data_IF_682258795187
#
_entry.id   IF_682258795187
#
_cell.length_a   1.000
_cell.length_b   1.000
_cell.length_c   1.000
_cell.angle_alpha   90.00
_cell.angle_beta   90.00
_cell.angle_gamma   90.00
#
_symmetry.space_group_name_H-M   'P 1'
#
loop_
_entity.id
_entity.type
_entity.pdbx_description
1 polymer ?
#
# COMPACT_ATOMS: atom_id res chain seq x y z
N UNK A 1 7.93 5.00 12.98
CA UNK A 1 7.77 4.70 11.99
C UNK A 1 6.46 4.12 11.60
N UNK A 2 5.48 4.34 10.94
CA UNK A 2 3.96 3.99 10.60
C UNK A 2 4.05 2.45 10.76
N UNK A 3 2.80 1.70 10.59
CA UNK A 3 2.64 0.95 10.50
C UNK A 3 1.12 0.72 9.93
N UNK A 4 0.31 -0.44 10.22
CA UNK A 4 -0.95 -0.82 9.78
C UNK A 4 -1.68 0.02 10.76
N UNK A 5 -1.19 0.09 12.17
CA UNK A 5 -1.97 0.34 12.99
C UNK A 5 -2.17 1.71 13.61
N UNK A 6 -1.08 2.66 12.78
CA UNK A 6 -0.94 3.59 12.24
C UNK A 6 -2.06 4.73 11.92
N UNK A 7 -2.67 3.29 10.62
CA UNK A 7 -3.52 3.69 9.62
C UNK A 7 -4.98 3.55 10.55
N UNK A 8 -5.03 2.94 11.26
CA UNK A 8 -6.43 2.36 11.88
C UNK A 8 -6.95 3.74 12.20
N UNK A 9 -8.78 4.04 11.62
CA UNK A 9 -8.95 4.91 12.40
C UNK A 9 -9.19 6.08 11.33
N UNK A 10 -8.23 6.26 10.47
CA UNK A 10 -7.99 7.09 9.30
C UNK A 10 -9.00 6.84 7.91
N UNK A 11 -9.58 7.97 7.33
CA UNK A 11 -10.86 7.96 6.24
C UNK A 11 -9.93 7.59 4.79
N UNK A 12 -10.05 6.54 4.38
CA UNK A 12 -9.73 6.25 2.68
C UNK A 12 -10.17 7.26 2.16
N UNK A 13 -9.19 7.98 1.28
CA UNK A 13 -10.08 9.04 0.36
C UNK A 13 -9.50 8.80 -1.38
N UNK A 14 -8.81 7.90 -1.67
CA UNK A 14 -7.65 7.25 -3.14
C UNK A 14 -7.46 5.93 -2.66
N UNK A 15 -7.58 5.03 -3.72
CA UNK A 15 -6.50 3.98 -4.44
C UNK A 15 -6.96 3.78 -5.15
N UNK A 16 -5.35 3.37 -5.71
CA UNK A 16 -5.41 2.98 -6.93
C UNK A 16 -3.94 2.14 -7.10
N UNK A 17 -3.15 2.09 -8.05
CA UNK A 17 -1.71 1.29 -8.29
C UNK A 17 -0.40 1.94 -8.22
N UNK A 18 -1.16 3.61 -8.31
CA UNK A 18 0.35 4.77 -7.54
C UNK A 18 0.33 4.79 -6.32
N UNK A 19 -0.93 4.49 -5.25
CA UNK A 19 -0.95 4.58 -3.91
C UNK A 19 -2.05 4.71 -3.88
N UNK A 20 -2.11 5.20 -2.56
CA UNK A 20 -3.42 5.57 -1.33
C UNK A 20 -3.40 6.92 -0.60
N UNK A 21 -4.61 7.35 -0.64
CA UNK A 21 -4.30 8.64 0.19
C UNK A 21 -5.63 8.42 1.26
N UNK A 22 -5.32 8.72 2.89
CA UNK A 22 -6.15 8.67 3.90
C UNK A 22 -6.05 10.19 4.63
N UNK A 23 -6.90 10.58 5.42
CA UNK A 23 -7.62 11.65 6.06
C UNK A 23 -7.39 10.89 7.69
N UNK A 24 -6.61 11.74 8.31
CA UNK A 24 -6.59 11.28 9.73
C UNK A 24 -6.49 12.70 10.87
N UNK A 25 -7.32 13.22 11.59
CA UNK A 25 -7.37 14.55 12.73
C UNK A 25 -7.43 15.36 11.62
N UNK A 26 -7.51 15.28 10.25
CA UNK A 26 -7.96 16.80 9.76
C UNK A 26 -6.82 16.70 8.88
N UNK A 27 -5.85 15.80 8.70
CA UNK A 27 -5.19 15.85 7.66
C UNK A 27 -4.75 14.70 6.98
N UNK A 28 -4.72 15.26 5.62
CA UNK A 28 -4.35 14.11 4.33
C UNK A 28 -3.05 13.68 4.69
N UNK A 29 -2.69 12.11 4.13
CA UNK A 29 -1.56 11.25 4.06
C UNK A 29 -1.68 10.76 2.76
N UNK A 30 -0.77 10.99 1.76
CA UNK A 30 -0.69 10.51 0.70
C UNK A 30 0.60 8.98 0.93
N UNK A 31 0.33 7.99 -0.16
CA UNK A 31 1.30 6.75 0.25
C UNK A 31 1.29 6.52 -0.90
N UNK A 32 2.68 6.35 -1.17
CA UNK A 32 3.27 5.64 -2.75
C UNK A 32 4.17 4.72 -3.09
N UNK A 33 3.62 4.17 -4.01
CA UNK A 33 4.42 2.92 -3.86
C UNK A 33 6.13 2.95 -4.97
N UNK A 34 6.46 3.37 -3.73
CA UNK A 34 8.32 3.61 -4.44
C UNK A 34 9.37 2.36 -4.54
N UNK A 35 9.43 2.46 -5.94
CA UNK A 35 10.56 1.46 -6.30
C UNK A 35 12.21 2.07 -6.02
N UNK A 36 12.85 1.88 -5.32
CA UNK A 36 14.07 2.78 -4.87
C UNK A 36 15.44 1.80 -5.57
N UNK A 37 15.29 0.46 -5.98
CA UNK A 37 16.25 -0.35 -6.20
C UNK A 37 15.82 -1.20 -7.30
N UNK A 38 16.82 -1.69 -7.99
CA UNK A 38 16.68 -2.56 -9.52
C UNK A 38 15.60 -1.91 -10.43
N UNK A 39 15.64 -2.90 -11.75
CA UNK A 39 14.64 -2.08 -13.03
C UNK A 39 12.98 -2.56 -12.31
N UNK A 40 12.44 -1.22 -11.83
CA UNK A 40 11.24 -1.56 -11.13
C UNK A 40 9.91 -1.41 -12.19
N UNK A 41 10.66 -1.00 -13.48
CA UNK A 41 9.45 -0.82 -15.01
C UNK A 41 9.45 -2.27 -15.40
N UNK A 42 10.11 -3.21 -15.57
CA UNK A 42 9.81 -4.42 -15.90
C UNK A 42 9.79 -5.76 -15.14
N UNK A 43 9.52 -5.50 -14.15
CA UNK A 43 9.85 -6.53 -13.23
C UNK A 43 9.00 -6.03 -11.88
N UNK A 44 8.11 -5.42 -11.42
CA UNK A 44 7.06 -4.78 -10.45
C UNK A 44 5.78 -4.84 -11.29
N UNK A 45 5.02 -5.64 -10.66
CA UNK A 45 3.33 -5.73 -10.69
C UNK A 45 3.09 -5.07 -9.56
N UNK A 46 1.80 -4.40 -9.97
CA UNK A 46 0.69 -3.68 -9.00
C UNK A 46 -0.33 -3.68 -9.45
N UNK A 47 -1.30 -5.14 -8.48
CA UNK A 47 -2.68 -5.14 -8.79
C UNK A 47 -3.42 -4.57 -7.81
N UNK A 48 -4.90 -3.74 -7.97
CA UNK A 48 -5.20 -3.00 -7.12
C UNK A 48 -6.89 -3.56 -7.04
N UNK A 49 -7.66 -2.99 -6.07
CA UNK A 49 -8.37 -3.67 -5.72
C UNK A 49 -9.30 -3.05 -5.09
N UNK A 50 -10.72 -2.04 -5.43
CA UNK A 50 -11.00 -1.41 -4.15
C UNK A 50 -12.59 -2.17 -4.44
N UNK A 51 -13.31 -1.83 -3.39
CA UNK A 51 -14.59 -2.54 -3.15
C UNK A 51 -15.71 -1.73 -2.95
N UNK A 52 -14.93 -0.49 -2.41
CA UNK A 52 -16.11 0.76 -1.69
C UNK A 52 -16.09 1.89 -2.72
N UNK A 53 -17.16 2.47 -2.71
CA UNK A 53 -17.14 3.72 -3.72
C UNK A 53 -16.96 5.03 -2.74
N UNK A 54 -15.38 5.53 -3.19
CA UNK A 54 -14.81 6.46 -2.53
C UNK A 54 -15.43 8.09 -2.53
N UNK A 55 -16.26 8.08 -3.90
CA UNK A 55 -16.91 9.29 -4.04
C UNK A 55 -18.23 9.29 -3.47
N UNK A 56 -18.44 8.38 -2.53
CA UNK A 56 -19.72 8.60 -1.94
C UNK A 56 -19.41 8.96 -0.30
N UNK A 57 -19.65 10.52 0.23
CA UNK A 57 -19.05 10.50 1.49
C UNK A 57 -20.11 10.30 2.44
N UNK A 58 -21.23 9.59 2.24
CA UNK A 58 -21.95 9.55 3.23
C UNK A 58 -21.68 7.79 3.93
N UNK A 59 -21.20 7.37 3.49
CA UNK A 59 -20.41 5.98 4.01
C UNK A 59 -18.97 6.21 4.86
N UNK A 60 -18.59 7.25 4.75
CA UNK A 60 -17.42 7.31 5.35
C UNK A 60 -16.09 5.98 5.52
N UNK A 61 -15.46 5.69 4.48
CA UNK A 61 -14.89 4.36 4.24
C UNK A 61 -13.65 4.36 5.28
N UNK A 62 -13.86 4.28 6.77
CA UNK A 62 -13.00 4.41 7.85
C UNK A 62 -11.95 2.95 8.06
N UNK A 63 -10.78 3.05 7.94
CA UNK A 63 -10.24 1.97 8.49
C UNK A 63 -9.93 1.38 9.71
N UNK A 64 -10.50 0.07 9.92
CA UNK A 64 -10.25 -0.64 11.28
C UNK A 64 -9.92 -1.58 11.65
N UNK A 65 -9.16 -2.06 9.86
CA UNK A 65 -8.21 -2.93 10.44
C UNK A 65 -7.04 -3.07 9.12
N UNK A 66 -5.71 -3.04 9.28
CA UNK A 66 -5.02 -3.33 8.11
C UNK A 66 -4.40 -5.02 8.33
N UNK A 67 -3.86 -5.46 7.16
CA UNK A 67 -3.19 -6.22 7.06
C UNK A 67 -1.74 -6.16 6.22
N UNK A 68 -0.79 -6.81 6.32
CA UNK A 68 0.21 -6.66 5.40
C UNK A 68 1.19 -5.72 5.78
N UNK A 69 0.91 -4.90 6.79
CA UNK A 69 1.68 -3.61 7.15
C UNK A 69 1.61 -3.26 8.91
N UNK A 70 3.35 -3.49 8.98
CA UNK A 70 4.29 -3.61 8.40
C UNK A 70 4.45 -5.20 7.75
N UNK A 71 5.20 -5.24 6.44
CA UNK A 71 5.83 -6.92 6.08
C UNK A 71 6.71 -7.18 6.65
N UNK A 72 6.57 -8.24 7.47
CA UNK A 72 8.07 -8.68 8.40
C UNK A 72 8.91 -9.35 8.11
N UNK A 73 8.69 -9.95 6.86
CA UNK A 73 9.87 -11.02 5.88
C UNK A 73 9.46 -10.54 4.26
N UNK A 74 9.81 -8.80 3.83
CA UNK A 74 9.53 -8.77 2.82
C UNK A 74 10.60 -9.61 1.86
N UNK A 75 9.73 -10.57 0.84
CA UNK A 75 10.16 -10.69 -0.14
C UNK A 75 9.67 -10.52 -1.80
N UNK A 76 9.32 -11.51 -2.55
CA UNK A 76 9.08 -11.58 -3.31
C UNK A 76 7.80 -11.17 -3.60
N UNK A 77 6.74 -10.74 -2.74
CA UNK A 77 5.26 -10.09 -2.92
C UNK A 77 4.73 -9.83 -1.85
N UNK A 78 3.94 -8.67 -1.81
CA UNK A 78 3.14 -8.48 -0.53
C UNK A 78 2.23 -8.08 -1.07
N UNK A 79 0.69 -8.37 0.23
CA UNK A 79 -0.44 -8.11 0.13
C UNK A 79 -0.48 -7.40 1.31
N UNK A 80 -1.00 -6.27 1.28
CA UNK A 80 -1.64 -5.17 1.54
C UNK A 80 -3.24 -5.29 1.39
N UNK A 81 -4.58 -5.40 2.72
CA UNK A 81 -5.52 -5.16 2.87
C UNK A 81 -5.99 -4.37 3.70
N UNK A 82 -6.83 -3.29 2.98
CA UNK A 82 -7.69 -2.47 4.48
C UNK A 82 -8.88 -2.50 4.18
N UNK A 83 -9.34 -2.86 5.58
CA UNK A 83 -10.60 -3.39 6.13
C UNK A 83 -11.29 -2.36 6.80
N UNK A 84 -12.71 -1.79 6.29
CA UNK A 84 -13.97 -1.19 6.84
C UNK A 84 -14.30 -2.44 8.01
N UNK A 85 -15.69 -1.84 7.96
CA UNK A 85 -16.43 -2.20 9.44
C UNK A 85 -16.92 -3.36 8.48
N UNK A 86 -16.47 -4.85 8.54
CA UNK A 86 -16.95 -6.03 8.24
C UNK A 86 -16.75 -6.68 6.96
N UNK A 87 -15.57 -6.11 6.32
CA UNK A 87 -15.64 -6.29 5.56
C UNK A 87 -14.23 -5.75 4.63
N UNK A 88 -13.27 -6.30 3.22
CA UNK A 88 -12.17 -5.31 3.22
C UNK A 88 -12.80 -4.18 2.11
N UNK A 89 -12.05 -3.22 2.37
CA UNK A 89 -12.40 -2.05 1.53
C UNK A 89 -11.52 -1.95 0.35
N UNK A 90 -10.15 -2.29 0.31
CA UNK A 90 -9.29 -2.45 -0.58
C UNK A 90 -8.12 -3.26 -0.66
N UNK A 91 -7.74 -3.76 -1.72
CA UNK A 91 -6.52 -4.51 -1.40
C UNK A 91 -5.70 -4.41 -2.98
N UNK A 92 -4.24 -4.42 -2.22
CA UNK A 92 -3.15 -4.01 -2.79
C UNK A 92 -2.09 -5.26 -3.45
N UNK A 93 -1.92 -6.05 -4.04
CA UNK A 93 -0.70 -6.80 -4.18
C UNK A 93 0.16 -6.43 -4.85
N UNK A 94 1.86 -6.57 -4.66
CA UNK A 94 2.72 -6.22 -5.23
C UNK A 94 3.94 -7.30 -5.49
N UNK A 95 3.91 -7.26 -6.67
CA UNK A 95 5.01 -8.46 -6.53
C UNK A 95 6.22 -8.00 -7.37
N UNK A 96 7.55 -8.41 -6.96
CA UNK A 96 8.43 -8.51 -8.26
C UNK A 96 8.90 -10.22 -8.86
N UNK A 97 9.02 -9.96 -10.17
CA UNK A 97 9.61 -11.06 -10.82
C UNK A 97 10.71 -10.82 -11.52
N UNK A 98 11.47 -11.78 -11.43
CA UNK A 98 12.79 -11.73 -12.15
C UNK A 98 12.87 -12.79 -13.46
N UNK A 99 12.28 -12.59 -14.26
CA UNK A 99 12.10 -13.37 -15.37
C UNK A 99 13.54 -13.19 -16.03
N UNK A 100 14.51 -12.32 -15.88
CA UNK A 100 15.79 -12.61 -16.65
C UNK A 100 16.94 -13.31 -16.63
N UNK A 101 16.50 -13.69 -15.32
CA UNK A 101 17.71 -14.81 -14.63
C UNK A 101 19.03 -13.83 -14.40
N UNK A 102 19.44 -12.73 -14.44
CA UNK A 102 20.64 -12.01 -14.19
C UNK A 102 20.24 -11.42 -12.86
N UNK A 103 19.47 -11.74 -11.80
CA UNK A 103 19.83 -11.61 -10.52
C UNK A 103 19.32 -10.21 -10.11
N UNK A 104 18.89 -9.22 -10.76
CA UNK A 104 18.60 -7.89 -10.86
C UNK A 104 17.19 -7.93 -9.89
N UNK A 105 17.36 -8.05 -8.50
CA UNK A 105 16.23 -7.81 -7.96
C UNK A 105 15.71 -6.43 -7.61
N UNK A 106 14.40 -6.16 -7.34
CA UNK A 106 13.23 -5.10 -6.82
C UNK A 106 13.30 -4.74 -5.91
N UNK A 107 13.26 -3.69 -5.55
CA UNK A 107 12.82 -3.36 -4.18
C UNK A 107 11.90 -2.26 -3.53
N UNK A 108 10.52 -2.72 -3.19
CA UNK A 108 9.57 -1.83 -3.32
C UNK A 108 9.14 -1.11 -1.91
N UNK A 109 9.04 0.04 -2.05
CA UNK A 109 8.37 0.61 -0.45
C UNK A 109 7.23 1.09 -0.60
N UNK A 110 6.38 1.29 0.61
CA UNK A 110 5.68 2.10 0.67
C UNK A 110 5.66 3.34 1.15
N UNK A 111 5.55 4.43 0.80
CA UNK A 111 6.45 6.13 1.21
C UNK A 111 4.69 6.76 1.73
N UNK A 112 5.21 7.29 2.68
CA UNK A 112 4.32 8.44 2.93
C UNK A 112 5.23 10.17 2.96
N UNK A 113 4.51 10.74 1.68
CA UNK A 113 4.91 11.79 1.36
C UNK A 113 5.14 13.15 2.64
N UNK A 114 4.08 12.96 3.52
CA UNK A 114 3.62 13.89 4.87
C UNK A 114 4.68 13.89 5.86
N UNK A 115 5.08 12.35 5.99
CA UNK A 115 6.13 12.07 7.36
C UNK A 115 7.36 11.87 6.96
N UNK A 116 7.39 11.66 5.61
CA UNK A 116 8.66 11.07 4.62
C UNK A 116 9.30 9.85 5.07
N UNK A 117 8.03 9.00 5.83
CA UNK A 117 8.38 7.78 6.61
C UNK A 117 8.56 6.76 5.44
N UNK A 118 8.75 5.36 5.16
CA UNK A 118 9.18 4.23 4.30
C UNK A 118 8.94 2.89 5.25
N UNK A 119 7.81 2.25 4.46
CA UNK A 119 8.42 0.68 5.15
C UNK A 119 8.36 -0.19 3.64
N UNK A 120 8.96 -0.93 4.34
CA UNK A 120 9.40 -2.16 2.79
C UNK A 120 8.50 -3.12 2.88
N UNK A 121 8.03 -3.26 1.35
CA UNK A 121 7.70 -4.27 0.93
C UNK A 121 7.47 -5.60 0.18
N UNK A 122 8.20 -4.90 -0.31
CA UNK A 122 8.91 -6.10 -1.86
C UNK A 122 10.56 -6.17 -1.66
N UNK A 123 11.41 -6.76 -1.30
CA UNK A 123 12.68 -7.22 -1.38
C UNK A 123 13.04 -8.54 -2.03
N UNK A 124 13.18 -8.34 -3.22
CA UNK A 124 13.47 -9.32 -4.12
C UNK A 124 14.92 -9.51 -4.86
#
# INVERSE_FOLDING_TARGET
>A
MFDGNTLVGAQLVSFNDEGFTVMKDGRAFNFEYYCYEGDCSSYIGIETELYVNLSDTSNNPVITKVEGLPCNDPGQCCDITLYGLYKPMAKAFISADSDSGYGYGACVQLHCNQTNESVELVSY
#
